data_IF_281037874533
#
_entry.id   IF_281037874533
#
_cell.length_a   1.000
_cell.length_b   1.000
_cell.length_c   1.000
_cell.angle_alpha   90.00
_cell.angle_beta   90.00
_cell.angle_gamma   90.00
#
_symmetry.space_group_name_H-M   'P 1'
#
loop_
_entity.id
_entity.type
_entity.pdbx_description
1 polymer ?
#
# COMPACT_ATOMS: atom_id res chain seq x y z
N UNK A 1 54.53 1.95 -34.73
CA UNK A 1 54.45 2.86 -33.88
C UNK A 1 52.85 3.58 -34.15
N UNK A 2 51.54 2.89 -33.99
CA UNK A 2 51.28 3.46 -32.84
C UNK A 2 50.76 4.48 -33.11
N UNK A 3 49.76 5.32 -33.33
CA UNK A 3 48.49 5.91 -32.55
C UNK A 3 46.96 5.75 -33.61
N UNK A 4 45.92 5.08 -32.87
CA UNK A 4 45.18 5.14 -31.72
C UNK A 4 43.63 6.01 -32.58
N UNK A 5 42.84 5.44 -32.90
CA UNK A 5 41.49 6.13 -33.71
C UNK A 5 40.72 6.37 -32.51
N UNK A 6 40.68 7.80 -32.03
CA UNK A 6 40.01 8.05 -30.98
C UNK A 6 38.42 7.65 -31.22
N UNK A 7 37.95 6.58 -30.96
CA UNK A 7 36.41 6.58 -30.93
C UNK A 7 35.98 7.49 -29.58
N UNK A 8 35.13 8.71 -29.76
CA UNK A 8 34.23 9.08 -29.42
C UNK A 8 32.84 9.01 -28.76
N UNK A 9 33.06 7.73 -27.93
CA UNK A 9 31.80 6.85 -27.38
C UNK A 9 31.39 7.47 -26.57
N UNK A 10 29.91 8.88 -27.40
CA UNK A 10 29.30 9.69 -26.51
C UNK A 10 28.63 8.58 -25.02
N UNK A 11 28.53 8.89 -24.11
CA UNK A 11 27.74 7.99 -22.92
C UNK A 11 26.54 8.59 -23.30
N UNK A 12 25.62 7.84 -23.39
CA UNK A 12 24.21 8.02 -23.06
C UNK A 12 23.62 7.56 -21.90
N UNK A 13 23.83 8.36 -21.04
CA UNK A 13 23.91 8.23 -19.56
C UNK A 13 21.72 8.17 -19.37
N UNK A 14 21.67 7.00 -19.57
CA UNK A 14 20.03 6.43 -19.61
C UNK A 14 20.17 6.18 -17.72
N UNK A 15 19.63 7.39 -17.16
CA UNK A 15 19.55 7.37 -16.15
C UNK A 15 17.98 7.14 -15.66
N UNK A 16 17.82 5.71 -15.29
CA UNK A 16 16.93 4.95 -14.49
C UNK A 16 16.44 5.98 -13.67
N UNK A 17 15.40 6.46 -13.46
CA UNK A 17 14.80 6.86 -12.01
C UNK A 17 13.84 5.81 -11.56
N UNK A 18 15.10 4.77 -10.48
CA UNK A 18 14.25 3.72 -9.57
C UNK A 18 13.60 4.61 -8.62
N UNK A 19 12.26 4.87 -8.20
CA UNK A 19 11.60 5.52 -7.08
C UNK A 19 11.78 4.89 -6.08
N UNK A 20 12.36 5.42 -4.81
CA UNK A 20 12.63 4.78 -3.77
C UNK A 20 11.73 4.11 -3.05
N UNK A 21 12.35 2.64 -2.89
CA UNK A 21 11.15 1.14 -2.48
C UNK A 21 10.96 2.04 -1.02
N UNK A 22 11.55 2.93 -0.59
CA UNK A 22 10.67 3.46 1.20
C UNK A 22 9.97 4.03 1.37
N UNK A 23 9.42 5.18 0.30
CA UNK A 23 8.49 5.58 -0.08
C UNK A 23 7.32 4.99 0.07
N UNK A 24 7.44 4.10 -0.96
CA UNK A 24 6.39 3.08 -1.22
C UNK A 24 5.91 2.29 0.23
N UNK A 25 6.50 1.89 0.44
CA UNK A 25 6.62 1.08 1.94
C UNK A 25 5.92 2.00 2.76
N UNK A 26 5.87 2.95 3.24
CA UNK A 26 5.12 4.41 3.76
C UNK A 26 3.77 4.52 3.84
N UNK A 27 3.57 4.74 1.84
CA UNK A 27 1.90 4.75 1.37
C UNK A 27 1.33 3.53 1.65
N UNK A 28 1.88 2.02 1.59
CA UNK A 28 1.23 1.19 1.92
C UNK A 28 0.73 0.92 3.32
N UNK A 29 1.64 1.23 4.24
CA UNK A 29 1.32 1.38 5.73
C UNK A 29 0.25 2.24 5.70
N UNK A 30 0.49 3.24 5.36
CA UNK A 30 -0.56 4.11 5.70
C UNK A 30 -1.86 3.97 5.00
N UNK A 31 -1.93 3.50 3.88
CA UNK A 31 -3.45 2.93 2.95
C UNK A 31 -4.05 1.63 3.58
N UNK A 32 -3.04 0.87 4.56
CA UNK A 32 -3.52 -0.29 5.18
C UNK A 32 -4.02 0.19 6.54
N UNK A 33 -3.13 0.91 6.60
CA UNK A 33 -4.02 1.40 8.63
C UNK A 33 -6.00 2.31 8.01
N UNK A 34 -5.43 3.02 6.86
CA UNK A 34 -6.74 3.58 6.42
C UNK A 34 -7.97 2.89 5.98
N UNK A 35 -7.49 1.88 5.15
CA UNK A 35 -8.98 0.86 5.34
C UNK A 35 -9.31 -0.07 6.67
N UNK A 36 -8.19 -0.58 7.38
CA UNK A 36 -8.99 -1.41 8.65
C UNK A 36 -9.35 -0.10 9.64
N UNK A 37 -9.03 0.86 9.62
CA UNK A 37 -9.36 1.97 10.43
C UNK A 37 -11.05 1.97 10.52
N UNK A 38 -11.74 1.91 9.16
CA UNK A 38 -12.78 2.00 8.65
C UNK A 38 -13.67 0.70 8.97
N UNK A 39 -12.62 -0.35 9.16
CA UNK A 39 -13.51 -1.95 9.30
C UNK A 39 -13.38 -1.85 10.93
N UNK A 40 -12.35 -1.32 11.61
CA UNK A 40 -12.58 -1.12 13.23
C UNK A 40 -13.71 -0.26 13.69
N UNK A 41 -13.97 0.96 13.22
CA UNK A 41 -15.30 1.92 13.83
C UNK A 41 -16.29 1.18 13.49
N UNK A 42 -16.61 0.27 12.15
CA UNK A 42 -18.31 -0.15 12.33
C UNK A 42 -18.06 -1.89 13.36
N UNK A 43 -16.90 -2.25 13.76
CA UNK A 43 -17.14 -3.31 14.52
C UNK A 43 -16.52 -4.80 13.92
N UNK A 44 -15.46 -4.72 13.12
CA UNK A 44 -14.75 -5.79 12.72
C UNK A 44 -14.21 -6.42 13.37
N UNK A 45 -13.50 -7.82 13.25
CA UNK A 45 -12.94 -8.62 14.25
C UNK A 45 -11.41 -8.88 13.54
N UNK A 46 -10.76 -8.18 14.05
CA UNK A 46 -9.60 -8.87 13.17
C UNK A 46 -9.05 -10.16 13.49
N UNK A 47 -8.74 -10.73 12.62
CA UNK A 47 -7.98 -12.25 12.53
C UNK A 47 -6.01 -12.46 12.47
N UNK A 48 -5.65 -11.03 11.88
CA UNK A 48 -4.58 -11.06 11.98
C UNK A 48 -3.23 -10.51 13.02
N UNK A 49 -2.55 -11.23 13.33
CA UNK A 49 -2.05 -11.07 14.52
C UNK A 49 -1.47 -9.74 14.52
N UNK A 50 -0.86 -9.08 13.07
CA UNK A 50 -0.57 -7.28 12.81
C UNK A 50 -1.67 -6.62 13.13
N UNK A 51 -3.04 -6.53 12.96
CA UNK A 51 -4.27 -6.46 12.37
C UNK A 51 -4.82 -6.29 14.37
N UNK A 52 -4.82 -7.00 14.89
CA UNK A 52 -5.35 -7.90 16.35
C UNK A 52 -3.77 -6.96 17.18
N UNK A 53 -3.02 -6.78 16.96
CA UNK A 53 -1.99 -6.26 17.67
C UNK A 53 -2.12 -4.37 17.62
N UNK A 54 -2.53 -3.94 16.68
CA UNK A 54 -2.57 -2.56 16.07
C UNK A 54 -3.65 -2.01 16.62
N UNK A 55 -5.06 -2.51 15.97
CA UNK A 55 -6.17 -2.18 16.46
C UNK A 55 -6.73 -3.01 17.77
N UNK A 56 -6.81 -3.98 17.84
CA UNK A 56 -7.04 -4.68 18.78
C UNK A 56 -8.36 -5.28 18.55
N UNK A 57 -8.93 -6.25 19.31
CA UNK A 57 -10.63 -7.10 19.11
C UNK A 57 -11.10 -6.16 20.34
N UNK A 58 -11.05 -5.50 21.02
CA UNK A 58 -12.41 -5.31 22.46
C UNK A 58 -12.81 -4.52 21.53
N UNK A 59 -14.55 -5.10 21.98
CA UNK A 59 -15.58 -4.65 21.75
C UNK A 59 -16.18 -4.86 20.11
N UNK A 60 -15.72 -5.43 19.57
CA UNK A 60 -15.71 -6.27 18.22
C UNK A 60 -17.03 -7.12 18.25
N UNK A 61 -17.81 -6.88 17.10
CA UNK A 61 -19.06 -7.70 16.80
C UNK A 61 -19.15 -8.50 15.66
N UNK A 62 -18.46 -8.37 14.39
CA UNK A 62 -18.44 -9.00 13.70
C UNK A 62 -17.27 -9.47 12.51
N UNK A 63 -17.36 -11.07 12.57
CA UNK A 63 -16.51 -11.58 12.33
C UNK A 63 -15.99 -11.97 10.69
N UNK A 64 -16.72 -11.37 9.97
CA UNK A 64 -16.93 -11.32 8.23
C UNK A 64 -16.96 -10.04 7.69
N UNK A 65 -15.90 -9.13 7.03
CA UNK A 65 -16.00 -8.21 6.08
C UNK A 65 -17.41 -8.40 5.59
N UNK A 66 -18.13 -9.05 4.89
CA UNK A 66 -19.52 -8.76 4.35
C UNK A 66 -20.21 -8.54 5.31
N UNK A 67 -20.12 -8.98 6.36
CA UNK A 67 -21.15 -8.50 7.40
C UNK A 67 -21.07 -7.08 8.68
N UNK A 68 -20.06 -6.06 8.19
CA UNK A 68 -19.88 -5.08 8.47
C UNK A 68 -21.02 -3.92 7.87
N UNK A 69 -21.45 -3.17 8.74
CA UNK A 69 -22.52 -2.43 8.22
C UNK A 69 -22.11 -1.06 7.73
N UNK A 70 -21.51 -1.23 6.86
CA UNK A 70 -20.53 -0.06 5.63
C UNK A 70 -21.78 0.76 5.23
N UNK A 71 -21.30 2.14 5.22
CA UNK A 71 -22.07 3.33 4.68
C UNK A 71 -21.47 2.96 3.04
N UNK A 72 -22.33 3.61 2.24
CA UNK A 72 -21.88 3.69 0.64
C UNK A 72 -21.26 4.49 0.78
N UNK A 73 -20.71 5.89 1.45
CA UNK A 73 -19.34 6.38 1.53
C UNK A 73 -18.21 5.52 1.80
N UNK A 74 -18.01 5.10 2.72
CA UNK A 74 -16.88 4.26 3.08
C UNK A 74 -16.58 2.89 2.20
N UNK A 75 -17.35 2.16 1.94
CA UNK A 75 -17.72 1.56 0.45
C UNK A 75 -17.00 1.64 -0.46
N UNK A 76 -17.15 3.12 -0.91
CA UNK A 76 -16.16 3.50 -2.66
C UNK A 76 -14.84 3.85 -1.70
N UNK A 77 -14.66 4.46 -0.38
CA UNK A 77 -13.75 4.69 0.06
C UNK A 77 -12.55 3.59 -0.21
N UNK A 78 -13.15 2.60 0.23
CA UNK A 78 -12.20 1.04 1.04
C UNK A 78 -12.14 0.64 -1.03
N UNK A 79 -13.04 1.11 -2.11
CA UNK A 79 -12.59 0.46 -3.20
C UNK A 79 -11.56 1.22 -3.87
N UNK A 80 -11.85 2.89 -3.46
CA UNK A 80 -10.68 3.57 -3.82
C UNK A 80 -8.99 3.26 -2.91
N UNK A 81 -8.82 3.01 -1.74
CA UNK A 81 -8.13 2.47 -1.29
C UNK A 81 -7.32 1.30 -2.05
N UNK A 82 -8.06 0.54 -2.09
CA UNK A 82 -7.68 -0.91 -2.32
C UNK A 82 -7.06 -0.81 -4.25
N UNK A 83 -7.95 0.13 -4.89
CA UNK A 83 -7.28 0.43 -6.12
C UNK A 83 -5.46 1.16 -6.08
N UNK A 84 -5.49 1.96 -5.17
CA UNK A 84 -4.35 2.53 -4.83
C UNK A 84 -2.96 1.33 -4.19
N UNK A 85 -4.02 0.69 -3.40
CA UNK A 85 -3.08 -0.79 -2.68
C UNK A 85 -2.32 -1.39 -4.31
N UNK A 86 -3.16 -1.47 -5.15
CA UNK A 86 -2.50 -2.00 -6.57
C UNK A 86 -1.44 -1.65 -7.24
N UNK A 87 -1.78 -0.06 -7.26
CA UNK A 87 -1.31 0.70 -8.07
C UNK A 87 0.03 1.24 -7.40
N UNK A 88 0.08 1.00 -6.07
CA UNK A 88 1.04 0.90 -5.31
C UNK A 88 2.01 -0.68 -5.06
N UNK A 89 1.69 -1.21 -5.47
CA UNK A 89 2.15 -2.82 -5.39
C UNK A 89 2.21 -3.16 -3.80
N UNK A 90 1.52 -2.48 -3.10
CA UNK A 90 1.16 -3.49 -1.63
C UNK A 90 1.07 -4.73 -1.43
N UNK A 91 1.83 -5.62 -0.09
CA UNK A 91 1.56 -6.69 -0.19
C UNK A 91 1.18 -6.60 0.98
#
# INVERSE_FOLDING_TARGET
MRSAVAIVMGCLILVAVSAPVRAQAGICGDLWVERNSIYKANGFCFKTARAISYFGNQGCMYSYESQVPLSRGERIRIEQIRSLERQYGCR
#
